data_IF_795106297130
#
_entry.id   IF_795106297130
#
_cell.length_a   1.000
_cell.length_b   1.000
_cell.length_c   1.000
_cell.angle_alpha   90.00
_cell.angle_beta   90.00
_cell.angle_gamma   90.00
#
_symmetry.space_group_name_H-M   'P 1'
#
loop_
_entity.id
_entity.type
_entity.pdbx_description
1 polymer ?
#
# COMPACT_ATOMS: atom_id res chain seq x y z
N UNK A 1 28.63 -8.74 4.21
CA UNK A 1 28.58 -9.47 3.78
C UNK A 1 29.50 -10.46 2.57
N UNK A 2 29.39 -11.64 2.91
CA UNK A 2 29.97 -12.54 2.15
C UNK A 2 29.34 -13.02 0.89
N UNK A 3 29.87 -13.20 -0.55
CA UNK A 3 29.57 -13.47 -1.85
C UNK A 3 28.34 -14.80 -1.36
N UNK A 4 28.42 -15.74 -0.45
CA UNK A 4 27.65 -16.43 -0.16
C UNK A 4 26.11 -16.06 0.78
N UNK A 5 26.33 -15.11 1.10
CA UNK A 5 25.36 -14.50 2.12
C UNK A 5 24.51 -13.74 1.21
N UNK A 6 24.89 -13.27 0.58
CA UNK A 6 24.02 -12.10 -0.67
C UNK A 6 23.85 -13.29 -1.55
N UNK A 7 24.42 -14.26 -2.08
CA UNK A 7 23.05 -15.40 -3.08
C UNK A 7 22.04 -15.87 -2.17
N UNK A 8 22.47 -16.03 -0.92
CA UNK A 8 21.68 -16.90 -0.26
C UNK A 8 20.39 -15.70 -0.26
N UNK A 9 20.81 -14.17 0.56
CA UNK A 9 19.43 -13.50 0.40
C UNK A 9 18.73 -13.00 -0.79
N UNK A 10 19.68 -12.78 -2.05
CA UNK A 10 19.05 -12.68 -3.66
C UNK A 10 18.03 -13.59 -3.83
N UNK A 11 18.34 -14.87 -3.82
CA UNK A 11 17.17 -16.37 -3.64
C UNK A 11 16.39 -15.99 -2.86
N UNK A 12 16.55 -16.09 -1.37
CA UNK A 12 15.17 -15.81 -0.88
C UNK A 12 14.03 -14.34 -1.14
N UNK A 13 14.75 -13.32 -1.03
CA UNK A 13 14.27 -11.97 -1.85
C UNK A 13 13.16 -12.21 -2.64
N UNK A 14 13.81 -12.80 -4.03
CA UNK A 14 13.21 -13.67 -5.28
C UNK A 14 12.09 -14.36 -5.18
N UNK A 15 12.65 -15.37 -4.27
CA UNK A 15 11.38 -16.44 -4.02
C UNK A 15 9.83 -15.93 -3.16
N UNK A 16 10.37 -14.83 -1.88
CA UNK A 16 9.06 -14.35 -1.48
C UNK A 16 8.48 -13.17 -2.77
N UNK A 17 9.44 -11.99 -3.29
CA UNK A 17 8.70 -11.67 -4.23
C UNK A 17 7.66 -12.55 -5.05
N UNK A 18 8.07 -13.34 -6.02
CA UNK A 18 7.33 -14.47 -6.81
C UNK A 18 5.82 -14.97 -6.26
N UNK A 19 6.31 -15.43 -4.38
CA UNK A 19 5.31 -16.04 -3.86
C UNK A 19 4.18 -14.52 -3.80
N UNK A 20 4.74 -13.63 -3.35
CA UNK A 20 3.24 -12.35 -3.32
C UNK A 20 2.68 -11.79 -4.43
N UNK A 21 3.45 -12.00 -5.55
CA UNK A 21 2.94 -11.87 -6.88
C UNK A 21 2.15 -13.06 -7.47
N UNK A 22 2.33 -14.12 -7.12
CA UNK A 22 1.54 -15.23 -7.47
C UNK A 22 0.11 -15.52 -6.40
N UNK A 23 0.28 -14.82 -5.36
CA UNK A 23 -0.80 -14.62 -4.39
C UNK A 23 -1.75 -13.57 -4.98
N UNK A 24 -0.57 -12.44 -5.13
CA UNK A 24 -2.12 -11.36 -5.68
C UNK A 24 -2.59 -12.10 -7.38
N UNK A 25 -1.84 -12.55 -7.90
CA UNK A 25 -2.78 -13.11 -9.29
C UNK A 25 -3.95 -14.18 -8.57
N UNK A 26 -4.11 -14.79 -7.50
CA UNK A 26 -4.60 -15.65 -7.22
C UNK A 26 -5.85 -14.69 -6.29
N UNK A 27 -6.03 -13.20 -6.21
CA UNK A 27 -6.93 -12.81 -5.24
C UNK A 27 -8.11 -11.79 -6.28
N UNK A 28 -9.36 -12.62 -5.91
CA UNK A 28 -10.65 -11.95 -6.79
C UNK A 28 -10.09 -10.00 -6.97
N UNK A 29 -10.75 -9.59 -8.49
CA UNK A 29 -11.19 -8.30 -8.21
C UNK A 29 -11.98 -8.15 -7.47
N UNK A 30 -11.72 -6.59 -7.27
CA UNK A 30 -12.79 -6.05 -5.55
C UNK A 30 -13.97 -5.25 -6.57
N UNK A 31 -15.31 -5.69 -6.29
CA UNK A 31 -16.69 -5.48 -7.08
C UNK A 31 -16.97 -3.74 -7.15
N UNK A 32 -16.57 -3.83 -8.40
CA UNK A 32 -16.75 -2.15 -8.96
C UNK A 32 -18.34 -1.81 -8.99
N UNK A 33 -18.63 -1.16 -8.15
CA UNK A 33 -19.89 -0.46 -7.49
C UNK A 33 -21.26 -0.83 -6.89
N UNK A 34 -21.54 -0.61 -5.75
CA UNK A 34 -23.09 -0.74 -5.68
C UNK A 34 -23.78 -2.06 -4.96
N UNK A 35 -22.48 -2.93 -4.88
CA UNK A 35 -23.05 -4.39 -4.55
C UNK A 35 -21.95 -4.35 -2.95
N UNK A 36 -22.04 -3.94 -2.11
CA UNK A 36 -21.32 -4.13 -0.58
C UNK A 36 -21.44 -5.20 0.03
N UNK A 37 -20.95 -6.47 -0.42
CA UNK A 37 -21.28 -7.45 0.66
C UNK A 37 -20.31 -8.14 1.61
N UNK A 38 -20.70 -8.72 2.66
CA UNK A 38 -19.63 -9.01 3.54
C UNK A 38 -18.08 -9.75 3.55
N UNK A 39 -17.91 -9.69 2.48
CA UNK A 39 -17.34 -10.47 1.76
C UNK A 39 -16.00 -9.61 0.71
N UNK A 40 -16.81 -8.01 0.82
CA UNK A 40 -16.32 -7.01 -0.31
C UNK A 40 -14.75 -6.42 1.04
N UNK A 41 -15.09 -6.68 1.91
CA UNK A 41 -14.36 -5.89 3.49
C UNK A 41 -13.36 -7.16 3.53
N UNK A 42 -13.54 -8.50 3.85
CA UNK A 42 -12.24 -9.01 3.62
C UNK A 42 -11.50 -9.14 2.42
N UNK A 43 -12.06 -9.03 1.28
CA UNK A 43 -11.26 -8.56 -0.13
C UNK A 43 -10.41 -8.11 -0.24
N UNK A 44 -10.86 -6.78 -0.01
CA UNK A 44 -10.36 -5.58 0.33
C UNK A 44 -8.91 -5.66 1.50
N UNK A 45 -9.27 -5.85 2.60
CA UNK A 45 -8.17 -6.50 3.49
C UNK A 45 -7.17 -7.13 3.21
N UNK A 46 -7.63 -8.42 1.88
CA UNK A 46 -6.71 -9.34 1.70
C UNK A 46 -5.67 -8.80 0.62
N UNK A 47 -6.20 -7.54 -0.30
CA UNK A 47 -5.69 -6.71 -1.15
C UNK A 47 -4.96 -5.90 -0.50
N UNK A 48 -5.15 -4.90 0.45
CA UNK A 48 -4.31 -4.12 1.53
C UNK A 48 -3.14 -4.82 2.71
N UNK A 49 -3.55 -6.39 2.64
CA UNK A 49 -2.25 -6.93 3.38
C UNK A 49 -1.23 -7.67 2.32
N UNK A 50 -1.83 -7.68 0.74
CA UNK A 50 -0.64 -7.97 -0.20
C UNK A 50 -0.14 -6.93 -0.87
N UNK A 51 -0.54 -5.62 -1.17
CA UNK A 51 0.12 -4.49 -0.78
C UNK A 51 1.36 -4.44 0.22
N UNK A 52 1.08 -4.28 1.35
CA UNK A 52 1.92 -3.95 2.45
C UNK A 52 2.95 -5.11 2.23
N UNK A 53 2.42 -6.26 1.94
CA UNK A 53 3.45 -7.13 2.00
C UNK A 53 4.97 -6.63 0.87
N UNK A 54 3.75 -6.49 -0.07
CA UNK A 54 5.13 -5.35 -1.20
C UNK A 54 6.42 -4.71 -1.02
N UNK A 55 5.25 -3.50 -0.02
CA UNK A 55 5.88 -2.88 0.61
C UNK A 55 7.15 -2.73 1.51
N UNK A 56 6.93 -4.13 2.68
CA UNK A 56 7.65 -4.31 3.44
C UNK A 56 8.90 -5.01 3.14
N UNK A 57 8.41 -6.10 1.80
CA UNK A 57 9.86 -6.09 0.99
C UNK A 57 10.98 -5.59 0.40
N UNK A 58 10.42 -4.43 -0.49
CA UNK A 58 10.84 -3.42 -1.04
C UNK A 58 11.38 -2.28 -0.34
N UNK A 59 10.72 -2.21 0.55
CA UNK A 59 10.91 -0.98 1.70
C UNK A 59 12.68 -0.48 1.65
N UNK A 60 13.27 -1.95 1.89
CA UNK A 60 15.00 -1.24 2.20
C UNK A 60 15.52 -1.05 1.20
N UNK A 61 14.99 -1.22 0.11
CA UNK A 61 15.58 -1.25 -1.02
C UNK A 61 14.99 0.46 -2.06
N UNK A 62 14.07 0.70 -1.76
CA UNK A 62 13.35 1.64 -2.66
C UNK A 62 13.66 3.03 -2.55
N UNK A 63 15.34 3.51 -1.74
CA UNK A 63 15.78 4.78 -1.63
C UNK A 63 16.77 4.87 -2.79
N UNK A 64 17.22 3.32 -3.14
CA UNK A 64 18.61 3.23 -3.85
C UNK A 64 17.97 2.02 -5.14
N UNK A 65 17.24 1.70 -5.51
CA UNK A 65 16.81 1.05 -6.49
C UNK A 65 15.55 1.46 -7.21
N UNK A 66 15.03 2.12 -8.08
CA UNK A 66 14.08 2.39 -9.14
C UNK A 66 12.57 1.49 -8.79
N UNK A 67 13.23 0.17 -9.13
CA UNK A 67 12.40 -1.18 -9.53
C UNK A 67 11.65 -1.26 -8.20
N UNK A 68 12.13 -1.03 -7.04
CA UNK A 68 11.95 -1.43 -5.77
C UNK A 68 10.99 0.20 -5.05
N UNK A 69 11.26 0.88 -5.37
CA UNK A 69 9.97 2.39 -5.42
C UNK A 69 9.20 2.15 -6.18
N UNK A 70 9.66 1.94 -7.36
CA UNK A 70 8.46 1.79 -7.97
C UNK A 70 6.84 1.08 -7.30
N UNK A 71 7.60 -0.40 -6.95
CA UNK A 71 6.69 -1.29 -6.44
C UNK A 71 5.99 -1.07 -5.14
N UNK A 72 6.68 -0.28 -4.19
CA UNK A 72 6.38 0.54 -2.89
C UNK A 72 5.52 1.43 -3.00
N UNK A 73 5.64 2.55 -3.90
CA UNK A 73 4.40 3.43 -4.70
C UNK A 73 3.02 2.63 -5.09
N UNK A 74 3.45 2.17 -6.40
CA UNK A 74 2.52 1.62 -6.81
C UNK A 74 1.09 0.78 -5.35
N UNK A 75 1.83 -0.29 -4.84
CA UNK A 75 1.36 -0.78 -3.67
C UNK A 75 1.06 0.17 -2.56
N UNK A 76 1.18 1.44 -2.32
CA UNK A 76 0.58 2.16 -1.33
C UNK A 76 -0.85 2.96 -2.02
N UNK A 77 -0.48 3.40 -3.42
CA UNK A 77 -1.21 3.99 -4.50
C UNK A 77 -2.83 2.87 -4.72
N UNK A 78 -2.62 2.12 -4.47
CA UNK A 78 -3.84 0.94 -4.93
C UNK A 78 -4.28 0.67 -3.45
N UNK A 79 -3.61 0.90 -2.42
CA UNK A 79 -4.32 0.60 -0.93
C UNK A 79 -4.97 1.81 -0.67
N UNK A 80 -4.69 2.89 -1.23
CA UNK A 80 -5.58 4.38 -0.97
C UNK A 80 -6.62 4.69 -2.01
N UNK A 81 -6.21 3.69 -3.06
CA UNK A 81 -7.28 4.05 -4.18
C UNK A 81 -8.99 3.62 -3.64
N UNK A 82 -8.69 2.77 -3.18
CA UNK A 82 -10.09 1.76 -2.89
C UNK A 82 -10.98 1.18 -3.76
N UNK A 83 -10.17 0.98 -4.87
CA UNK A 83 -10.90 0.68 -6.40
C UNK A 83 -12.65 0.93 -6.52
N UNK A 84 -12.98 1.84 -5.84
CA UNK A 84 -14.42 2.20 -6.54
C UNK A 84 -15.08 2.03 -4.93
N UNK A 85 -14.83 1.31 -3.85
CA UNK A 85 -15.41 0.87 -2.89
C UNK A 85 -15.65 1.65 -2.05
N UNK A 86 -16.99 2.05 -1.57
CA UNK A 86 -17.72 3.08 -0.43
C UNK A 86 -17.06 2.65 0.84
N UNK A 87 -15.74 3.03 1.11
CA UNK A 87 -15.67 2.84 2.76
C UNK A 87 -17.01 3.57 3.64
N UNK A 88 -18.09 4.60 3.42
CA UNK A 88 -18.63 4.47 4.22
C UNK A 88 -19.42 3.31 4.56
N UNK A 89 -19.64 2.36 3.64
CA UNK A 89 -20.48 1.48 3.22
C UNK A 89 -20.16 -0.26 4.15
N UNK A 90 -18.50 0.32 4.43
CA UNK A 90 -17.94 -1.27 4.92
C UNK A 90 -18.39 -1.25 7.14
N UNK A 91 -19.05 0.11 7.17
CA UNK A 91 -19.25 -0.24 8.64
C UNK A 91 -18.01 -0.45 10.10
N UNK A 92 -17.91 -1.02 10.94
CA UNK A 92 -16.56 -1.26 11.55
C UNK A 92 -15.64 -1.93 10.98
N UNK A 93 -14.81 -1.09 10.88
CA UNK A 93 -13.33 -1.79 10.48
C UNK A 93 -12.98 -1.97 10.49
N UNK A 94 -11.68 -3.51 10.52
CA UNK A 94 -10.95 -3.59 11.90
C UNK A 94 -9.41 -2.26 12.15
N UNK A 95 -9.14 -2.50 12.99
CA UNK A 95 -7.87 -1.54 13.61
C UNK A 95 -6.92 -1.51 12.35
N UNK A 96 -6.84 -2.70 12.14
CA UNK A 96 -5.62 -2.90 11.10
C UNK A 96 -5.76 -2.53 9.43
N UNK A 97 -6.84 -1.90 9.39
CA UNK A 97 -7.22 -0.83 8.05
C UNK A 97 -6.23 0.38 8.13
N UNK A 98 -6.41 0.93 9.66
CA UNK A 98 -5.44 2.14 10.26
C UNK A 98 -4.03 2.13 10.15
N UNK A 99 -3.32 0.73 10.09
CA UNK A 99 -2.32 0.95 10.20
C UNK A 99 -1.76 0.50 8.48
N UNK A 100 -2.39 0.02 8.11
CA UNK A 100 -2.46 -0.45 6.57
C UNK A 100 -2.28 0.65 5.60
N UNK A 101 -3.33 1.83 6.44
CA UNK A 101 -3.77 3.25 5.44
C UNK A 101 -2.41 4.10 5.73
N UNK A 102 -1.84 3.82 6.80
CA UNK A 102 -0.83 4.89 7.62
C UNK A 102 0.67 4.37 7.12
N UNK A 103 0.81 2.62 6.69
CA UNK A 103 1.97 2.44 6.10
C UNK A 103 1.88 3.25 4.70
N UNK A 104 0.96 3.48 3.84
CA UNK A 104 0.47 3.93 2.02
C UNK A 104 0.95 4.89 2.52
N UNK A 105 0.20 5.90 3.44
CA UNK A 105 0.38 7.23 2.98
C UNK A 105 2.19 7.86 3.68
N UNK A 106 2.58 6.85 4.74
CA UNK A 106 4.22 6.69 5.06
C UNK A 106 4.73 6.80 3.94
N UNK A 107 4.97 5.73 3.09
CA UNK A 107 5.34 5.41 1.43
C UNK A 107 5.34 6.83 0.63
N UNK A 108 4.08 7.63 0.66
CA UNK A 108 3.74 8.39 -0.40
C UNK A 108 4.68 9.69 0.27
N UNK A 109 4.43 9.79 1.33
CA UNK A 109 5.24 10.98 2.08
C UNK A 109 6.49 10.82 2.08
N UNK A 110 7.53 9.88 2.02
CA UNK A 110 8.99 9.65 2.03
C UNK A 110 9.26 9.93 0.50
N UNK A 111 8.26 9.51 0.23
CA UNK A 111 8.85 9.52 -1.93
C UNK A 111 8.77 11.16 -1.99
N UNK A 112 7.60 11.96 -1.31
CA UNK A 112 7.36 13.57 -2.06
C UNK A 112 8.35 14.05 -1.21
N UNK A 113 9.18 13.72 -0.25
CA UNK A 113 9.74 14.26 0.67
C UNK A 113 11.66 13.84 -0.12
N UNK A 114 11.30 13.03 -0.76
CA UNK A 114 12.87 11.97 -1.44
C UNK A 114 13.41 12.84 -3.17
N UNK A 115 11.56 13.65 -3.33
CA UNK A 115 11.92 14.18 -4.93
C UNK A 115 12.43 15.77 -4.79
N UNK A 116 12.53 16.33 -2.95
CA UNK A 116 12.96 17.59 -3.19
C UNK A 116 14.63 17.41 -2.59
N UNK A 117 14.71 16.67 -2.49
CA UNK A 117 16.02 16.86 -1.95
C UNK A 117 17.35 15.35 -3.58
N UNK A 118 16.31 14.59 -4.14
CA UNK A 118 16.98 13.66 -5.41
C UNK A 118 16.41 13.95 -6.43
N UNK A 119 17.28 13.49 -7.54
CA UNK A 119 15.97 13.84 -8.98
C UNK A 119 15.06 12.14 -8.89
N UNK A 120 14.12 12.95 -10.11
CA UNK A 120 12.67 12.35 -10.13
C UNK A 120 13.02 11.12 -11.04
N UNK A 121 13.07 9.92 -10.90
CA UNK A 121 13.19 8.85 -11.42
C UNK A 121 12.29 8.71 -12.77
N UNK A 122 12.85 7.95 -13.63
CA UNK A 122 12.03 8.02 -14.93
C UNK A 122 11.11 6.91 -14.61
N UNK A 123 9.54 7.19 -15.32
CA UNK A 123 8.30 6.99 -15.13
C UNK A 123 7.48 6.76 -13.82
N UNK A 124 8.05 7.39 -13.01
CA UNK A 124 7.58 7.55 -11.89
C UNK A 124 6.51 8.15 -11.77
N UNK A 125 5.20 8.07 -11.19
CA UNK A 125 4.16 9.11 -10.60
C UNK A 125 4.24 10.60 -10.45
N UNK A 126 3.54 11.23 -11.07
CA UNK A 126 3.37 12.49 -11.10
C UNK A 126 3.06 13.22 -9.39
N UNK A 127 3.92 14.58 -9.59
CA UNK A 127 3.58 15.00 -8.01
C UNK A 127 1.89 15.09 -8.04
N UNK A 128 1.54 15.57 -8.44
CA UNK A 128 -0.05 15.96 -8.76
C UNK A 128 -0.78 14.04 -8.28
N UNK A 129 -0.53 13.36 -8.65
CA UNK A 129 -0.78 11.74 -8.85
C UNK A 129 -0.69 11.26 -6.98
N UNK A 130 0.85 11.73 -6.95
CA UNK A 130 1.40 11.22 -5.85
C UNK A 130 0.33 11.65 -4.39
N UNK A 131 0.55 13.24 -4.45
CA UNK A 131 -0.76 14.32 -3.68
C UNK A 131 -2.46 13.78 -3.33
N UNK A 132 -2.95 13.84 -4.82
CA UNK A 132 -4.01 12.68 -4.98
C UNK A 132 -3.90 11.75 -4.12
N UNK A 133 -3.38 10.72 -4.43
CA UNK A 133 -3.37 9.38 -3.22
C UNK A 133 -2.94 9.26 -1.78
N UNK A 134 -2.49 10.83 -1.38
CA UNK A 134 -2.29 10.68 0.10
C UNK A 134 -3.25 11.35 0.17
N UNK A 135 -4.17 12.33 -0.50
CA UNK A 135 -5.22 13.16 -0.08
C UNK A 135 -6.27 12.18 0.31
N UNK A 136 -6.77 11.07 -0.70
CA UNK A 136 -7.45 9.58 -0.33
C UNK A 136 -6.98 8.90 0.77
N UNK A 137 -6.01 8.28 0.50
CA UNK A 137 -5.80 8.13 2.29
C UNK A 137 -5.79 8.72 3.66
N UNK A 138 -5.71 10.12 3.80
CA UNK A 138 -5.94 10.99 4.99
C UNK A 138 -7.55 11.07 4.93
N UNK A 139 -8.01 10.97 3.83
CA UNK A 139 -9.53 11.19 3.90
C UNK A 139 -10.33 9.54 4.30
N UNK A 140 -9.42 8.78 4.06
CA UNK A 140 -10.02 7.29 4.73
C UNK A 140 -9.61 7.28 6.26
N UNK A 141 -8.38 7.51 6.56
CA UNK A 141 -7.84 8.08 7.96
C UNK A 141 -8.68 8.62 8.90
N UNK A 142 -9.07 9.74 8.82
CA UNK A 142 -10.39 10.47 9.03
C UNK A 142 -11.50 10.25 9.03
N UNK A 143 -12.02 9.74 8.64
CA UNK A 143 -13.16 8.74 8.32
C UNK A 143 -13.47 8.07 9.25
N UNK A 144 -12.45 7.15 9.65
CA UNK A 144 -12.61 6.25 10.53
C UNK A 144 -11.93 6.62 11.86
N UNK A 145 -11.29 8.09 11.87
CA UNK A 145 -10.90 8.32 13.53
C UNK A 145 -12.30 8.75 13.96
N UNK A 146 -13.13 9.87 13.34
CA UNK A 146 -14.05 10.53 14.13
C UNK A 146 -14.88 9.54 14.73
N UNK A 147 -15.52 8.36 14.43
CA UNK A 147 -15.92 6.95 15.02
C UNK A 147 -15.20 6.02 15.74
N UNK A 148 -13.54 6.03 16.23
CA UNK A 148 -13.06 5.55 17.50
C UNK A 148 -13.29 6.24 18.62
N UNK A 149 -14.38 5.66 19.77
CA UNK A 149 -14.75 5.63 20.92
C UNK A 149 -13.26 6.11 21.66
N UNK A 150 -12.04 5.87 21.18
CA UNK A 150 -10.58 6.01 21.96
C UNK A 150 -10.58 7.51 21.82
N UNK A 151 -10.78 8.60 20.92
CA UNK A 151 -10.41 9.61 20.73
C UNK A 151 -11.29 10.50 21.60
N UNK A 152 -12.60 10.53 21.91
CA UNK A 152 -13.43 11.16 22.58
C UNK A 152 -13.43 10.92 24.16
N UNK A 153 -12.51 10.80 24.64
CA UNK A 153 -12.31 11.24 26.09
C UNK A 153 -11.69 12.65 26.47
#
# INVERSE_FOLDING_TARGET
>A
MGPRETEAFTTSFRSIDSLIENFRNCIPQLPQTGTNTANTRGLLLIHNLTNAATIKLHSSFSYADPVSNQKCIKAASDMVSHHGVDLRTLGAVNSVYGALWHLACTVLIDEISRRQTAPVWPDSLSDESLKHHLDLGRAALSMFSENCAYIRQ
#
